data_IF_974895106373
#
_entry.id   IF_974895106373
#
_cell.length_a   1.000
_cell.length_b   1.000
_cell.length_c   1.000
_cell.angle_alpha   90.00
_cell.angle_beta   90.00
_cell.angle_gamma   90.00
#
_symmetry.space_group_name_H-M   'P 1'
#
loop_
_entity.id
_entity.type
_entity.pdbx_description
1 polymer ?
#
# COMPACT_ATOMS: atom_id res chain seq x y z
N UNK A 1 1.92 -7.59 31.77
CA UNK A 1 2.27 -7.78 30.68
C UNK A 1 2.76 -7.09 29.80
N UNK A 2 3.42 -7.33 29.09
CA UNK A 2 4.99 -6.52 28.25
C UNK A 2 4.17 -5.88 27.48
N UNK A 3 3.75 -4.71 27.12
CA UNK A 3 3.33 -3.82 26.01
C UNK A 3 3.25 -4.44 24.88
N UNK A 4 4.71 -4.45 24.10
CA UNK A 4 4.78 -5.43 22.78
C UNK A 4 4.64 -6.65 22.65
N UNK A 5 3.80 -7.58 23.53
CA UNK A 5 3.15 -8.71 23.44
C UNK A 5 1.89 -8.57 22.97
N UNK A 6 1.09 -7.35 23.17
CA UNK A 6 -0.38 -7.16 23.27
C UNK A 6 -0.77 -6.62 21.72
N UNK A 7 -1.87 -6.94 21.24
CA UNK A 7 -2.42 -6.43 19.97
C UNK A 7 -1.91 -5.19 19.82
N UNK A 8 -2.29 -4.17 21.01
CA UNK A 8 -2.00 -2.86 20.51
C UNK A 8 -0.49 -2.47 20.09
N UNK A 9 0.10 -2.81 21.42
CA UNK A 9 1.39 -2.84 21.00
C UNK A 9 2.18 -3.25 19.91
N UNK A 10 1.96 -4.46 19.02
CA UNK A 10 2.12 -5.15 18.21
C UNK A 10 1.70 -4.23 16.56
N UNK A 11 0.48 -4.05 16.53
CA UNK A 11 -0.41 -2.68 15.62
C UNK A 11 0.83 -1.63 15.82
N UNK A 12 1.18 -1.08 17.19
CA UNK A 12 1.54 0.57 17.11
C UNK A 12 3.33 0.16 16.74
N UNK A 13 3.95 -0.33 16.91
CA UNK A 13 5.73 -0.88 16.62
C UNK A 13 5.48 -0.93 15.09
N UNK A 14 4.30 -1.74 14.11
CA UNK A 14 4.25 -2.22 12.88
C UNK A 14 3.31 -0.69 11.65
N UNK A 15 2.14 -0.93 12.01
CA UNK A 15 1.37 0.20 11.75
C UNK A 15 1.52 1.53 12.22
N UNK A 16 1.25 1.83 13.17
CA UNK A 16 1.63 3.04 14.32
C UNK A 16 2.72 3.47 13.45
N UNK A 17 4.25 2.86 13.20
CA UNK A 17 5.49 3.44 12.75
C UNK A 17 5.21 3.86 11.35
N UNK A 18 4.58 3.14 10.55
CA UNK A 18 4.26 3.75 9.24
C UNK A 18 3.44 4.37 8.96
N UNK A 19 1.81 4.95 9.92
CA UNK A 19 1.19 5.96 9.81
C UNK A 19 2.08 7.12 10.18
N UNK A 20 2.85 7.01 11.24
CA UNK A 20 3.55 8.35 11.72
C UNK A 20 4.63 8.96 10.55
N UNK A 21 5.23 7.82 9.68
CA UNK A 21 6.32 8.00 8.89
C UNK A 21 5.66 8.95 7.23
N UNK A 22 4.28 7.78 6.83
CA UNK A 22 3.39 8.70 6.10
C UNK A 22 3.05 9.84 6.34
N UNK A 23 2.22 10.05 7.25
CA UNK A 23 1.31 11.67 7.85
C UNK A 23 2.88 12.59 8.17
N UNK A 24 4.27 12.30 8.18
CA UNK A 24 4.96 13.21 8.46
C UNK A 24 5.78 13.56 6.87
N UNK A 25 5.68 12.29 6.62
CA UNK A 25 6.27 12.18 4.62
C UNK A 25 5.39 13.05 3.94
N UNK A 26 4.34 12.66 4.10
CA UNK A 26 3.37 13.79 2.89
C UNK A 26 3.01 14.88 3.77
N UNK A 27 2.79 15.38 4.84
CA UNK A 27 3.26 16.47 5.61
C UNK A 27 3.86 17.71 4.78
N UNK A 28 5.04 16.72 4.44
CA UNK A 28 6.55 17.70 4.40
C UNK A 28 6.44 18.12 2.73
N UNK A 29 5.78 17.00 1.96
CA UNK A 29 5.48 17.22 0.53
C UNK A 29 4.36 18.07 0.28
N UNK A 30 3.48 18.25 1.10
CA UNK A 30 2.21 19.02 0.69
C UNK A 30 2.30 20.47 0.15
N UNK A 31 1.16 20.44 -0.48
CA UNK A 31 1.15 22.14 -1.10
C UNK A 31 1.35 22.93 -0.01
N UNK A 32 0.85 22.94 1.17
CA UNK A 32 1.29 24.02 2.31
C UNK A 32 2.85 24.23 2.36
N UNK A 33 3.63 23.10 2.74
CA UNK A 33 5.14 23.38 3.09
C UNK A 33 5.86 23.84 1.60
N UNK A 34 5.50 23.54 0.85
CA UNK A 34 5.81 23.82 -0.82
C UNK A 34 5.62 25.77 -1.30
N UNK A 35 4.47 25.71 -0.58
CA UNK A 35 3.91 27.15 -0.70
C UNK A 35 4.90 28.42 0.41
N UNK A 36 4.99 28.02 1.31
CA UNK A 36 5.32 28.77 2.72
C UNK A 36 6.53 28.38 2.98
N UNK A 37 7.27 27.27 3.26
CA UNK A 37 8.43 27.06 3.58
C UNK A 37 9.72 26.71 2.54
N UNK A 38 9.03 25.63 1.44
CA UNK A 38 10.30 25.47 0.71
C UNK A 38 9.53 24.52 -0.64
N UNK A 39 9.20 24.86 -1.83
CA UNK A 39 8.61 24.36 -3.12
C UNK A 39 9.04 23.19 -3.76
N UNK A 40 10.47 22.47 -3.19
CA UNK A 40 11.33 21.23 -4.02
C UNK A 40 11.34 20.46 -2.43
N UNK A 41 10.51 20.59 -1.69
CA UNK A 41 10.08 19.56 -0.08
C UNK A 41 10.16 18.18 -0.20
N UNK A 42 9.72 17.30 -1.74
CA UNK A 42 10.28 16.11 -2.10
C UNK A 42 11.72 15.34 -1.98
N UNK A 43 12.43 17.07 -2.46
CA UNK A 43 14.06 15.92 -1.95
C UNK A 43 14.28 15.93 -0.44
N UNK A 44 13.80 16.78 0.32
CA UNK A 44 14.23 16.57 2.07
C UNK A 44 13.57 15.25 2.36
N UNK A 45 12.27 14.65 1.99
CA UNK A 45 11.48 13.54 2.00
C UNK A 45 12.01 12.49 1.44
N UNK A 46 13.03 12.79 0.24
CA UNK A 46 13.52 11.76 -0.38
C UNK A 46 15.10 11.44 0.33
N UNK A 47 15.70 12.61 0.97
CA UNK A 47 17.14 12.19 2.34
C UNK A 47 16.95 11.37 3.28
N UNK A 48 15.04 11.56 3.76
CA UNK A 48 14.82 10.83 4.88
C UNK A 48 14.54 9.50 4.71
N UNK A 49 13.60 9.39 3.48
CA UNK A 49 12.63 7.74 3.40
C UNK A 49 13.95 7.01 2.74
N UNK A 50 14.92 7.08 2.02
CA UNK A 50 16.03 6.74 1.46
C UNK A 50 17.14 5.63 2.41
N UNK A 51 17.44 6.49 3.85
CA UNK A 51 17.63 5.96 4.83
C UNK A 51 17.11 5.50 5.55
N UNK A 52 15.85 5.37 5.61
CA UNK A 52 14.96 4.59 6.43
C UNK A 52 14.64 2.94 5.52
N UNK A 53 14.70 3.30 4.52
CA UNK A 53 14.50 1.95 3.38
C UNK A 53 15.59 1.32 3.21
N UNK A 54 17.02 2.22 3.77
CA UNK A 54 18.38 1.37 3.98
C UNK A 54 18.19 0.70 5.47
N UNK A 55 17.81 1.53 6.34
CA UNK A 55 17.77 1.11 7.80
C UNK A 55 16.91 -0.35 7.51
N UNK A 56 16.10 -0.35 7.42
CA UNK A 56 15.29 -1.68 6.64
C UNK A 56 15.51 -2.87 6.09
N UNK A 57 16.14 -2.53 5.11
CA UNK A 57 17.29 -3.21 3.86
C UNK A 57 18.00 -4.07 5.19
N UNK A 58 19.08 -3.24 5.45
CA UNK A 58 20.27 -3.65 6.08
C UNK A 58 19.50 -4.63 7.41
N UNK A 59 18.23 -4.52 8.24
CA UNK A 59 17.30 -5.07 9.56
C UNK A 59 16.91 -6.53 8.60
N UNK A 60 16.77 -6.37 7.73
CA UNK A 60 15.98 -7.22 7.08
C UNK A 60 16.39 -9.04 6.86
N UNK A 61 15.71 -9.97 6.97
CA UNK A 61 16.40 -11.13 6.73
C UNK A 61 16.66 -11.16 5.02
N UNK A 62 17.40 -12.14 4.45
CA UNK A 62 17.81 -12.47 3.11
C UNK A 62 16.93 -12.45 2.21
N UNK A 63 15.58 -12.91 2.60
CA UNK A 63 14.10 -13.18 1.78
C UNK A 63 13.49 -11.94 1.99
N UNK A 64 13.39 -11.25 2.71
CA UNK A 64 12.43 -9.49 3.22
C UNK A 64 13.74 -9.05 2.03
N UNK A 65 14.71 -8.90 2.14
CA UNK A 65 15.57 -7.96 1.19
C UNK A 65 15.35 -7.52 0.16
N UNK A 66 15.32 -9.14 -0.58
CA UNK A 66 14.87 -9.25 -1.79
C UNK A 66 13.41 -8.78 -2.59
N UNK A 67 12.55 -9.46 -1.40
CA UNK A 67 11.04 -8.85 -1.48
C UNK A 67 11.15 -7.00 -1.46
N UNK A 68 12.01 -6.17 -0.92
CA UNK A 68 12.26 -4.35 -1.03
C UNK A 68 12.48 -4.36 -2.03
N UNK A 69 13.79 -4.94 -2.64
CA UNK A 69 13.79 -5.07 -4.13
C UNK A 69 13.15 -5.21 -5.37
N UNK A 70 12.52 -6.41 -5.07
CA UNK A 70 11.47 -6.79 -6.15
C UNK A 70 10.16 -5.87 -5.66
N UNK A 71 9.89 -5.17 -4.86
CA UNK A 71 8.67 -4.08 -4.42
C UNK A 71 8.95 -2.59 -4.88
N UNK A 72 9.93 -1.92 -5.22
CA UNK A 72 10.67 -1.13 -5.55
C UNK A 72 10.44 -1.09 -6.77
N UNK A 73 10.92 -2.10 -7.34
CA UNK A 73 11.31 -2.40 -8.85
C UNK A 73 9.93 -2.27 -9.66
N UNK A 74 8.86 -2.74 -8.77
CA UNK A 74 7.78 -2.81 -9.27
C UNK A 74 6.95 -2.06 -8.92
N UNK A 75 7.17 -1.02 -7.91
CA UNK A 75 6.51 0.78 -7.54
C UNK A 75 7.26 1.46 -9.05
N UNK A 76 8.44 1.27 -9.26
CA UNK A 76 8.77 2.23 -10.17
C UNK A 76 8.13 2.04 -11.70
N UNK A 77 7.95 0.51 -11.76
CA UNK A 77 7.25 0.13 -13.25
C UNK A 77 5.56 0.98 -12.74
N UNK A 78 5.49 0.82 -11.63
CA UNK A 78 4.00 0.78 -11.51
C UNK A 78 3.71 2.16 -11.50
N UNK A 79 4.51 3.63 -11.25
CA UNK A 79 4.15 4.85 -11.06
C UNK A 79 4.56 5.25 -12.45
N UNK A 80 5.63 4.64 -13.32
CA UNK A 80 5.11 5.64 -15.04
C UNK A 80 4.39 4.48 -15.44
N UNK A 81 3.96 3.43 -15.06
CA UNK A 81 2.70 3.09 -16.25
C UNK A 81 1.52 3.56 -15.87
N UNK A 82 1.07 3.95 -14.43
CA UNK A 82 0.03 4.40 -13.85
C UNK A 82 0.01 5.97 -14.21
N UNK A 83 0.90 6.87 -13.67
CA UNK A 83 0.89 8.19 -13.03
C UNK A 83 1.38 8.66 -14.91
N UNK A 84 2.29 7.87 -15.82
CA UNK A 84 2.75 9.12 -16.55
C UNK A 84 1.98 8.63 -18.19
N UNK A 85 2.09 7.06 -18.07
CA UNK A 85 1.73 6.42 -19.44
C UNK A 85 -0.14 6.71 -19.29
N UNK A 86 -0.66 6.30 -18.21
CA UNK A 86 -2.35 6.41 -18.12
C UNK A 86 -2.94 7.18 -17.60
N UNK A 87 -1.94 8.24 -16.90
CA UNK A 87 -2.66 9.56 -16.73
C UNK A 87 -3.72 9.21 -15.74
N UNK A 88 -3.57 8.47 -14.68
CA UNK A 88 -4.13 7.76 -13.21
C UNK A 88 -4.35 8.53 -12.33
N UNK A 89 -3.51 9.58 -12.49
CA UNK A 89 -3.28 10.78 -11.28
C UNK A 89 -1.54 11.37 -11.31
N UNK A 90 -1.77 12.86 -11.36
CA UNK A 90 -1.04 13.76 -11.22
C UNK A 90 -0.01 13.94 -9.82
N UNK A 91 1.13 14.13 -9.86
CA UNK A 91 2.08 14.45 -8.53
C UNK A 91 1.85 15.71 -8.56
N UNK A 92 2.32 16.83 -7.46
CA UNK A 92 2.29 18.50 -7.02
C UNK A 92 2.76 18.71 -8.42
N UNK A 93 4.13 18.28 -8.18
CA UNK A 93 5.73 18.57 -9.60
C UNK A 93 5.74 18.13 -10.85
N UNK A 94 4.61 17.40 -11.16
CA UNK A 94 4.33 16.21 -12.70
C UNK A 94 5.47 15.37 -12.64
N UNK A 95 6.76 15.14 -11.27
CA UNK A 95 7.75 14.54 -11.48
C UNK A 95 6.81 13.18 -10.87
N UNK A 96 7.43 11.64 -10.92
CA UNK A 96 7.29 10.67 -9.71
C UNK A 96 7.90 11.03 -8.98
N UNK A 97 7.70 11.48 -7.58
CA UNK A 97 8.77 12.12 -6.54
C UNK A 97 10.21 10.12 -5.70
N UNK A 98 10.92 10.65 -5.72
CA UNK A 98 11.91 9.66 -5.72
C UNK A 98 11.65 8.86 -4.35
N UNK A 99 11.22 9.33 -3.74
CA UNK A 99 10.61 8.50 -2.26
C UNK A 99 9.78 7.96 -2.41
N UNK A 100 8.76 8.30 -3.37
CA UNK A 100 7.40 7.01 -3.43
C UNK A 100 7.89 5.46 -3.89
N UNK A 101 8.40 5.17 -4.85
CA UNK A 101 9.24 3.49 -4.81
C UNK A 101 9.47 3.05 -3.74
N UNK A 102 10.49 3.71 -3.11
CA UNK A 102 10.75 3.15 -1.26
C UNK A 102 9.65 3.18 -0.71
N UNK A 103 9.06 4.08 -0.73
CA UNK A 103 7.72 4.30 0.17
C UNK A 103 6.99 3.19 0.31
N UNK A 104 6.61 2.65 -1.25
CA UNK A 104 6.09 1.66 -1.60
C UNK A 104 5.88 0.24 -0.86
N UNK A 105 7.78 0.33 -1.24
CA UNK A 105 8.40 -0.84 -0.53
C UNK A 105 8.20 -0.81 1.40
N UNK A 106 8.23 0.22 2.00
CA UNK A 106 8.60 0.29 3.34
C UNK A 106 6.90 0.08 3.89
N UNK A 107 5.60 0.58 3.01
CA UNK A 107 4.42 0.09 3.16
C UNK A 107 3.89 -1.13 3.25
N UNK A 108 4.72 -1.83 1.76
CA UNK A 108 4.67 -3.57 1.83
C UNK A 108 5.01 -4.34 2.72
N UNK A 109 6.29 -3.78 3.36
CA UNK A 109 7.53 -4.38 4.30
C UNK A 109 6.46 -4.15 5.75
N UNK A 110 6.15 -3.14 6.49
CA UNK A 110 5.38 -2.80 7.26
C UNK A 110 3.97 -4.04 7.66
N UNK A 111 2.74 -3.72 6.67
CA UNK A 111 1.95 -4.55 6.68
C UNK A 111 2.22 -6.09 6.61
N UNK A 112 3.33 -6.35 5.80
CA UNK A 112 3.60 -8.20 5.64
C UNK A 112 4.25 -8.43 6.79
N UNK A 113 5.09 -7.33 7.80
CA UNK A 113 5.31 -7.41 9.46
C UNK A 113 4.02 -7.61 10.35
N UNK A 114 3.19 -6.84 10.25
CA UNK A 114 2.17 -6.36 11.09
C UNK A 114 1.49 -8.18 10.45
N UNK A 115 1.21 -8.49 9.87
CA UNK A 115 0.36 -9.82 9.17
C UNK A 115 1.23 -10.81 10.02
N UNK A 116 2.44 -10.68 10.25
CA UNK A 116 3.12 -12.07 10.56
C UNK A 116 2.89 -12.16 11.88
N UNK A 117 2.69 -10.59 13.04
CA UNK A 117 3.06 -10.68 14.48
C UNK A 117 2.05 -11.68 15.28
N UNK A 118 2.24 -12.13 16.38
CA UNK A 118 1.53 -13.64 16.86
C UNK A 118 0.05 -12.84 17.14
N UNK A 119 0.17 -11.80 17.97
CA UNK A 119 -1.37 -11.58 18.41
C UNK A 119 -2.22 -11.21 17.18
N UNK A 120 -1.45 -10.83 16.24
CA UNK A 120 -2.33 -10.73 15.56
C UNK A 120 -2.57 -11.71 13.83
N UNK A 121 -1.97 -13.00 14.19
CA UNK A 121 -2.35 -14.17 13.74
C UNK A 121 -3.67 -14.37 14.54
N UNK A 122 -3.31 -14.68 15.89
CA UNK A 122 -4.03 -14.92 17.09
C UNK A 122 -5.83 -14.64 16.83
N UNK A 123 -5.31 -12.79 16.61
CA UNK A 123 -6.75 -12.18 16.58
C UNK A 123 -7.46 -12.23 15.00
N UNK A 124 -6.83 -12.94 13.73
CA UNK A 124 -6.89 -12.78 12.75
C UNK A 124 -8.70 -12.69 12.24
N UNK A 125 -9.27 -13.37 12.64
CA UNK A 125 -10.49 -13.72 11.87
C UNK A 125 -11.36 -12.40 12.97
N UNK A 126 -11.06 -11.54 13.83
CA UNK A 126 -11.49 -10.09 14.24
C UNK A 126 -10.89 -8.98 13.76
N UNK A 127 -9.91 -9.41 13.05
CA UNK A 127 -8.95 -8.05 12.29
C UNK A 127 -9.80 -8.40 10.85
N UNK A 128 -9.94 -9.48 10.15
CA UNK A 128 -10.60 -9.62 9.08
C UNK A 128 -11.80 -9.02 9.05
N UNK A 129 -12.89 -9.38 9.92
CA UNK A 129 -13.95 -8.47 9.77
C UNK A 129 -14.15 -7.15 10.38
N UNK A 130 -13.32 -6.78 10.90
CA UNK A 130 -12.96 -5.44 11.33
C UNK A 130 -12.64 -4.51 10.04
N UNK A 131 -11.62 -4.79 9.47
CA UNK A 131 -11.18 -4.30 8.03
C UNK A 131 -12.65 -4.39 6.82
N UNK A 132 -13.22 -5.14 7.05
CA UNK A 132 -14.29 -5.86 6.32
C UNK A 132 -15.20 -4.52 6.23
N UNK A 133 -15.83 -4.83 7.79
CA UNK A 133 -16.22 -3.79 8.38
C UNK A 133 -16.48 -2.32 8.31
N UNK A 134 -15.09 -1.77 7.92
CA UNK A 134 -14.70 -0.35 7.35
C UNK A 134 -14.93 -0.26 6.15
N UNK A 135 -14.22 -1.23 5.09
CA UNK A 135 -14.09 -1.55 4.06
C UNK A 135 -15.41 -1.04 2.78
N UNK A 136 -16.54 -1.91 2.94
CA UNK A 136 -17.25 -1.88 2.57
C UNK A 136 -18.44 -0.24 2.59
N UNK A 137 -18.88 -0.33 4.05
CA UNK A 137 -19.28 1.07 4.32
C UNK A 137 -18.28 2.40 3.69
N UNK A 138 -17.14 2.29 3.74
CA UNK A 138 -16.21 3.57 2.93
C UNK A 138 -16.53 2.91 1.35
N UNK A 139 -16.28 2.05 1.00
CA UNK A 139 -16.52 2.11 -0.26
C UNK A 139 -18.20 2.44 -1.13
N UNK A 140 -19.19 2.33 -0.45
CA UNK A 140 -20.45 2.90 -0.67
C UNK A 140 -20.59 4.31 -0.50
N UNK A 141 -19.98 4.64 0.58
CA UNK A 141 -19.82 5.83 1.07
C UNK A 141 -19.44 6.51 -0.21
N UNK A 142 -18.10 6.48 -0.37
CA UNK A 142 -17.69 7.18 -1.93
C UNK A 142 -18.23 6.96 -2.68
N UNK A 143 -19.59 5.40 -3.42
CA UNK A 143 -19.99 5.35 -4.82
C UNK A 143 -21.47 6.38 -4.17
N UNK A 144 -21.84 6.39 -3.42
CA UNK A 144 -22.99 7.03 -3.41
C UNK A 144 -22.82 8.99 -3.22
N UNK A 145 -21.84 9.35 -2.10
CA UNK A 145 -21.60 11.12 -2.06
C UNK A 145 -20.46 11.37 -3.20
N UNK A 146 -20.13 10.69 -4.02
CA UNK A 146 -18.58 11.04 -4.86
C UNK A 146 -18.81 10.55 -5.68
N UNK A 147 -19.83 9.53 -6.40
CA UNK A 147 -20.10 8.93 -7.42
C UNK A 147 -18.92 8.31 -8.00
N UNK A 148 -18.13 7.61 -7.08
CA UNK A 148 -16.47 6.95 -6.97
C UNK A 148 -16.96 5.22 -7.62
N UNK A 149 -17.58 5.53 -9.15
CA UNK A 149 -17.64 4.28 -9.66
C UNK A 149 -16.60 3.31 -9.92
N UNK A 150 -15.24 4.02 -10.43
CA UNK A 150 -13.87 3.66 -10.13
C UNK A 150 -13.54 2.36 -9.03
N UNK A 151 -13.41 3.55 -7.83
CA UNK A 151 -13.40 2.88 -6.71
C UNK A 151 -13.87 1.51 -6.21
N UNK A 152 -15.36 1.75 -6.60
CA UNK A 152 -16.05 1.01 -6.29
C UNK A 152 -16.41 -0.37 -6.98
N UNK A 153 -15.63 -0.21 -8.17
CA UNK A 153 -15.34 -1.69 -8.82
C UNK A 153 -13.78 -2.23 -8.67
N UNK A 154 -13.30 -1.21 -8.50
CA UNK A 154 -12.04 -2.07 -7.79
C UNK A 154 -12.01 -2.47 -6.21
N UNK A 155 -13.03 -2.20 -5.50
CA UNK A 155 -13.21 -2.82 -4.26
C UNK A 155 -13.82 -3.91 -4.32
N UNK A 156 -15.06 -4.16 -5.12
CA UNK A 156 -15.55 -5.75 -5.98
C UNK A 156 -13.92 -6.72 -6.41
N UNK A 157 -13.28 -5.92 -7.08
CA UNK A 157 -12.57 -7.01 -7.34
C UNK A 157 -11.53 -7.06 -6.29
N UNK A 158 -11.23 -6.48 -5.28
CA UNK A 158 -10.27 -6.52 -3.95
C UNK A 158 -11.19 -7.93 -3.64
N UNK A 159 -12.22 -8.30 -3.27
CA UNK A 159 -13.38 -8.99 -2.52
C UNK A 159 -13.36 -10.13 -3.38
N UNK A 160 -13.52 -10.31 -4.70
CA UNK A 160 -13.51 -11.40 -5.55
C UNK A 160 -12.21 -12.03 -5.48
N UNK A 161 -10.84 -11.15 -5.47
CA UNK A 161 -10.00 -12.22 -5.57
C UNK A 161 -9.72 -12.74 -4.68
N UNK A 162 -10.02 -12.10 -3.30
CA UNK A 162 -9.99 -12.54 -1.59
C UNK A 162 -10.56 -13.72 -1.72
N UNK A 163 -11.76 -14.15 -2.72
CA UNK A 163 -12.70 -15.32 -2.15
C UNK A 163 -11.80 -16.86 -2.65
N UNK A 164 -10.71 -16.16 -3.90
CA UNK A 164 -10.02 -17.55 -4.45
C UNK A 164 -8.30 -17.61 -3.46
N UNK A 165 -8.69 -16.33 -2.75
CA UNK A 165 -7.00 -16.35 -1.77
C UNK A 165 -7.07 -16.14 -0.40
N UNK A 166 -7.37 -17.06 0.47
CA UNK A 166 -8.04 -17.42 1.85
C UNK A 166 -7.25 -16.57 2.74
N UNK A 167 -5.85 -17.56 2.23
CA UNK A 167 -4.80 -17.74 2.87
C UNK A 167 -3.70 -15.60 3.18
N UNK A 168 -4.05 -14.87 2.27
CA UNK A 168 -3.93 -13.89 2.18
C UNK A 168 -4.68 -12.90 2.50
N UNK A 169 -5.76 -13.26 2.78
CA UNK A 169 -6.88 -12.08 3.01
C UNK A 169 -6.43 -11.11 4.15
N UNK A 170 -6.20 -11.58 5.65
CA UNK A 170 -5.49 -11.05 6.21
C UNK A 170 -4.70 -9.56 6.09
N UNK A 171 -3.59 -10.09 5.05
CA UNK A 171 -2.27 -8.99 4.43
C UNK A 171 -3.62 -7.85 3.34
N UNK A 172 -4.29 -8.36 2.94
CA UNK A 172 -4.77 -7.55 1.71
C UNK A 172 -5.95 -6.43 1.88
N UNK A 173 -6.53 -7.27 3.38
CA UNK A 173 -7.43 -6.04 4.15
C UNK A 173 -7.13 -4.61 4.35
N UNK A 174 -5.78 -5.52 5.24
CA UNK A 174 -5.25 -4.55 6.10
C UNK A 174 -4.57 -3.65 4.94
N UNK A 175 -3.79 -4.09 3.79
CA UNK A 175 -3.04 -2.99 2.99
C UNK A 175 -4.10 -1.92 2.83
N UNK A 176 -5.53 -2.66 2.06
CA UNK A 176 -6.69 -1.72 1.93
C UNK A 176 -6.59 -0.45 2.70
N UNK A 177 -7.13 -0.96 4.04
CA UNK A 177 -7.06 0.18 5.33
C UNK A 177 -5.90 1.20 5.05
N UNK A 178 -4.91 0.76 4.60
CA UNK A 178 -3.36 1.52 5.18
C UNK A 178 -3.34 2.43 3.81
N UNK A 179 -3.96 2.16 2.81
CA UNK A 179 -3.78 2.83 1.13
C UNK A 179 -4.73 3.40 1.55
N UNK A 180 -5.97 3.20 1.73
CA UNK A 180 -7.04 4.13 1.79
C UNK A 180 -6.76 5.14 2.62
N UNK A 181 -6.11 5.06 3.74
CA UNK A 181 -5.51 6.21 4.74
C UNK A 181 -4.36 7.17 4.52
N UNK A 182 -3.29 6.51 3.45
CA UNK A 182 -2.48 7.18 2.52
C UNK A 182 -3.01 7.87 1.82
N UNK A 183 -3.77 7.77 0.73
CA UNK A 183 -4.43 8.35 -0.04
C UNK A 183 -5.45 9.38 0.38
N UNK A 184 -5.75 9.03 1.02
CA UNK A 184 -6.88 10.36 1.82
C UNK A 184 -5.97 11.34 2.13
N UNK A 185 -5.12 11.37 3.20
CA UNK A 185 -3.92 11.93 3.61
C UNK A 185 -2.68 12.54 2.60
N UNK A 186 -2.48 11.88 1.28
CA UNK A 186 -1.80 12.44 0.28
C UNK A 186 -2.79 13.56 -0.69
N UNK A 187 -4.25 13.31 -1.16
CA UNK A 187 -4.96 14.11 -1.53
C UNK A 187 -5.30 15.19 -1.20
N UNK A 188 -5.72 14.83 0.10
CA UNK A 188 -6.12 16.04 1.54
C UNK A 188 -4.78 17.59 1.51
N UNK A 189 -3.78 16.71 0.98
CA UNK A 189 -2.64 17.65 1.26
C UNK A 189 -1.93 17.89 0.21
N UNK A 190 -2.71 17.71 -1.09
CA UNK A 190 -2.16 17.54 -2.29
C UNK A 190 -0.82 17.49 -3.10
N UNK A 191 -0.45 16.17 -2.77
CA UNK A 191 0.46 15.97 -2.76
C UNK A 191 0.57 15.06 -4.21
N UNK A 192 -0.89 14.70 -4.38
CA UNK A 192 -1.01 14.37 -6.34
C UNK A 192 -2.90 14.08 -5.87
N UNK A 193 -3.31 14.76 -6.82
CA UNK A 193 -4.97 14.62 -7.58
C UNK A 193 -4.95 13.74 -8.29
N UNK A 194 -6.34 12.66 -8.46
CA UNK A 194 -6.83 12.05 -9.05
C UNK A 194 -7.81 12.57 -10.37
N UNK A 195 -7.84 12.43 -11.56
CA UNK A 195 -8.86 12.75 -12.55
C UNK A 195 -10.35 12.77 -12.16
N UNK A 196 -11.46 13.34 -12.26
CA UNK A 196 -12.78 13.24 -12.14
C UNK A 196 -13.35 12.09 -13.12
N UNK A 197 -12.53 11.33 -13.99
CA UNK A 197 -13.08 10.03 -14.54
C UNK A 197 -11.67 9.32 -15.08
N UNK A 198 -11.65 7.92 -14.73
CA UNK A 198 -11.04 7.00 -14.98
C UNK A 198 -9.64 7.72 -16.36
N UNK A 199 -8.62 7.29 -15.81
CA UNK A 199 -7.21 7.29 -16.70
C UNK A 199 -7.85 8.71 -17.95
N UNK A 200 -8.52 9.93 -17.21
CA UNK A 200 -8.91 11.11 -17.91
C UNK A 200 -9.12 10.48 -19.32
N UNK A 201 -9.95 9.60 -19.20
CA UNK A 201 -10.13 9.28 -20.90
C UNK A 201 -11.92 8.51 -20.87
N UNK A 202 -12.03 7.37 -19.85
CA UNK A 202 -13.41 6.91 -19.84
C UNK A 202 -14.54 7.63 -18.97
N UNK A 203 -15.70 8.31 -19.61
CA UNK A 203 -16.31 8.90 -18.89
C UNK A 203 -17.39 8.37 -18.44
N UNK A 204 -17.81 7.19 -18.47
CA UNK A 204 -18.64 6.39 -18.12
C UNK A 204 -18.22 5.72 -16.90
N UNK A 205 -16.90 5.69 -16.69
CA UNK A 205 -16.14 5.33 -15.39
C UNK A 205 -15.24 6.78 -14.62
N UNK A 206 -16.26 7.42 -13.61
CA UNK A 206 -16.36 8.45 -12.80
C UNK A 206 -15.08 8.10 -11.71
N UNK A 207 -14.52 8.48 -11.22
CA UNK A 207 -13.24 8.63 -9.86
C UNK A 207 -13.11 9.63 -9.72
N UNK A 208 -13.31 9.71 -7.95
CA UNK A 208 -12.93 10.39 -6.91
C UNK A 208 -11.78 10.73 -6.48
N UNK A 209 -11.23 11.68 -5.63
CA UNK A 209 -10.02 12.16 -5.72
C UNK A 209 -9.66 12.05 -3.91
N UNK A 210 -9.36 10.48 -3.52
CA UNK A 210 -8.87 9.74 -4.18
C UNK A 210 -10.09 8.51 -4.66
N UNK A 211 -9.81 7.59 -5.56
CA UNK A 211 -10.74 6.38 -5.59
C UNK A 211 -10.67 5.12 -4.49
N UNK A 212 -11.62 5.10 -3.60
CA UNK A 212 -11.77 4.15 -2.51
C UNK A 212 -10.75 3.09 -2.55
N UNK A 213 -11.12 2.24 -3.60
CA UNK A 213 -10.68 0.89 -4.28
C UNK A 213 -9.29 0.72 -4.42
N UNK A 214 -8.52 1.89 -4.97
CA UNK A 214 -6.54 2.20 -5.59
C UNK A 214 -6.12 1.02 -5.38
N UNK A 215 -6.40 0.58 -3.92
CA UNK A 215 -5.47 -0.43 -3.00
C UNK A 215 -5.39 -1.92 -3.88
N UNK A 216 -6.50 -2.42 -4.70
CA UNK A 216 -6.20 -3.30 -5.83
C UNK A 216 -5.09 -3.11 -6.73
N UNK A 217 -4.32 -2.14 -6.56
CA UNK A 217 -3.00 -2.19 -7.46
C UNK A 217 -1.77 -2.60 -6.50
N UNK A 218 -2.09 -2.75 -5.41
CA UNK A 218 -1.09 -3.23 -4.39
C UNK A 218 -1.20 -4.96 -4.39
N UNK A 219 -2.16 -5.39 -4.78
CA UNK A 219 -2.57 -7.15 -4.83
C UNK A 219 -1.40 -6.88 -6.00
N UNK A 220 -1.51 -6.60 -6.81
CA UNK A 220 -0.39 -6.36 -8.18
C UNK A 220 1.17 -6.67 -7.70
N UNK A 221 1.31 -5.51 -7.11
CA UNK A 221 2.49 -5.60 -6.16
C UNK A 221 3.19 -6.67 -5.46
N UNK A 222 2.12 -7.17 -4.50
CA UNK A 222 2.59 -7.82 -3.75
C UNK A 222 2.43 -9.66 -4.89
N UNK A 223 1.76 -10.22 -5.51
CA UNK A 223 1.86 -10.89 -6.61
C UNK A 223 3.09 -11.31 -7.63
N UNK A 224 3.12 -9.95 -7.65
CA UNK A 224 4.58 -9.48 -8.48
C UNK A 224 6.20 -9.92 -7.86
N UNK A 225 5.79 -9.49 -6.69
CA UNK A 225 6.99 -9.31 -5.79
C UNK A 225 6.82 -11.33 -4.77
N UNK A 226 6.02 -11.88 -4.57
CA UNK A 226 5.74 -13.36 -4.67
C UNK A 226 6.39 -14.26 -6.25
N UNK A 227 5.95 -13.49 -7.03
CA UNK A 227 6.32 -14.49 -8.19
C UNK A 227 7.65 -14.62 -8.45
N UNK A 228 8.41 -13.57 -8.25
CA UNK A 228 9.73 -12.95 -8.44
C UNK A 228 10.37 -13.59 -7.54
N UNK A 229 9.87 -13.91 -6.48
CA UNK A 229 10.64 -14.70 -5.24
C UNK A 229 10.73 -16.28 -6.00
N UNK A 230 9.62 -16.78 -6.00
CA UNK A 230 8.96 -17.76 -6.61
C UNK A 230 10.00 -18.87 -7.70
N UNK A 231 10.01 -17.80 -8.59
CA UNK A 231 10.90 -18.04 -9.83
C UNK A 231 12.70 -17.86 -9.61
N UNK A 232 13.07 -17.32 -8.49
CA UNK A 232 14.54 -17.38 -8.10
C UNK A 232 14.78 -18.19 -7.45
N UNK A 233 13.69 -18.77 -6.47
CA UNK A 233 14.00 -19.70 -5.23
C UNK A 233 13.24 -21.10 -5.72
N UNK A 234 13.54 -21.82 -6.74
CA UNK A 234 12.69 -22.98 -7.50
C UNK A 234 12.68 -23.79 -6.39
N UNK A 235 13.64 -24.55 -5.99
CA UNK A 235 14.33 -25.55 -5.29
C UNK A 235 13.27 -25.26 -3.68
N UNK A 236 13.19 -24.45 -3.19
CA UNK A 236 12.75 -23.97 -1.86
C UNK A 236 11.16 -24.25 -2.17
N UNK A 237 11.08 -23.48 -3.28
CA UNK A 237 9.44 -23.51 -4.10
C UNK A 237 8.86 -24.83 -3.80
N UNK A 238 9.94 -25.59 -4.53
CA UNK A 238 9.65 -27.22 -4.93
C UNK A 238 9.70 -27.97 -3.03
N UNK A 239 10.27 -27.78 -2.85
CA UNK A 239 10.40 -28.23 -0.77
C UNK A 239 9.20 -27.85 -0.21
N UNK A 240 8.46 -26.60 -0.19
CA UNK A 240 7.26 -26.26 0.26
C UNK A 240 6.06 -26.72 -0.59
N UNK A 241 5.93 -26.58 -1.73
CA UNK A 241 5.17 -27.44 -2.61
C UNK A 241 4.66 -28.84 -1.82
N UNK A 242 6.05 -29.49 -1.67
CA UNK A 242 6.02 -31.00 -1.18
C UNK A 242 5.68 -31.31 -0.29
N UNK A 243 5.93 -30.48 0.49
CA UNK A 243 5.70 -30.62 2.39
C UNK A 243 4.00 -30.15 2.20
N UNK A 244 3.41 -29.44 1.65
CA UNK A 244 1.81 -29.02 1.52
C UNK A 244 1.32 -30.17 0.72
N UNK A 245 1.77 -30.95 0.07
CA UNK A 245 1.17 -32.37 -0.12
C UNK A 245 0.45 -33.81 0.51
N UNK A 246 1.81 -33.65 1.77
CA UNK A 246 1.45 -34.03 2.77
C UNK A 246 0.53 -34.26 4.26
N UNK A 247 -0.11 -32.67 3.96
CA UNK A 247 -0.84 -31.90 4.69
C UNK A 247 -2.13 -31.73 4.24
#
# INVERSE_FOLDING_TARGET
MIFSKTLLGQTLQTLGWLFFAISLGLFLDSKFIAEHYYYNAQHIITLLIIPLFLFLYYKATSRTRELLIYATLIAIAGEYLFSKTLGMYTYRLKNIPHYIPPGHAIVFLLVYYFSRKSQVKYNRKKIEVFCTSLIIPFSLCFLIFKNDILGFVCTFFVFYFLRKHPKERLFFLVMYCVVAITELIGTSLECWQWPSVAFNKLNFLPSANPPAGISLFYFGLDRGTMSFYKRRHKAAWKRLKKVRSFN
#
